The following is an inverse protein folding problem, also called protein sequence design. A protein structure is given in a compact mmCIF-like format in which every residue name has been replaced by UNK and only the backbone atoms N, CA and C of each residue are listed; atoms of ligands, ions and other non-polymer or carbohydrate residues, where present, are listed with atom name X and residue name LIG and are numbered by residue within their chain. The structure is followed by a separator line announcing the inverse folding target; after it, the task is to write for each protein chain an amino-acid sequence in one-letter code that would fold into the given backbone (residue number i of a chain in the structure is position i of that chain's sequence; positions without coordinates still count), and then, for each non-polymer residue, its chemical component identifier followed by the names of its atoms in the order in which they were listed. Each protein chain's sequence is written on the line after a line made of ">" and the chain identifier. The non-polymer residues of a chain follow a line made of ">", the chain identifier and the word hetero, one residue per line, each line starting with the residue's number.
data_IF_634746618095
#
_entry.id   IF_634746618095
#
_cell.length_a   1.000
_cell.length_b   1.000
_cell.length_c   1.000
_cell.angle_alpha   90.00
_cell.angle_beta   90.00
_cell.angle_gamma   90.00
#
_symmetry.space_group_name_H-M   'P 1'
#
loop_
_entity.id
_entity.type
_entity.pdbx_description
1 polymer ?
#
# COMPACT_ATOMS: atom_id res chain seq x y z
N UNK A 1 24.07 4.16 11.55
CA UNK A 1 23.38 3.43 12.86
C UNK A 1 21.94 4.70 13.00
N UNK A 2 22.34 6.37 13.01
CA UNK A 2 21.17 7.16 12.93
C UNK A 2 20.49 7.55 11.69
N UNK A 3 20.81 7.07 10.58
CA UNK A 3 19.81 6.54 9.14
C UNK A 3 18.56 5.82 9.45
N UNK A 4 19.07 4.55 10.16
CA UNK A 4 18.62 3.66 10.25
C UNK A 4 17.15 3.85 11.11
N UNK A 5 17.55 4.60 12.32
CA UNK A 5 16.94 5.20 12.92
C UNK A 5 15.89 6.06 12.26
N UNK A 6 16.24 7.11 11.95
CA UNK A 6 15.27 8.05 11.29
C UNK A 6 14.33 7.38 10.25
N UNK A 7 14.79 6.24 9.37
CA UNK A 7 14.24 5.43 8.95
C UNK A 7 12.35 4.29 9.68
N UNK A 8 13.34 4.01 10.51
CA UNK A 8 12.53 3.04 11.45
C UNK A 8 11.37 4.52 12.14
N UNK A 9 11.74 5.20 12.60
CA UNK A 9 10.97 6.81 13.52
C UNK A 9 9.66 6.84 12.41
N UNK A 10 9.96 6.86 10.99
CA UNK A 10 9.00 7.72 9.43
C UNK A 10 8.06 6.50 9.35
N UNK A 11 8.50 5.18 9.94
CA UNK A 11 7.89 4.32 9.35
C UNK A 11 6.38 4.10 10.69
N UNK A 12 7.26 4.37 12.09
CA UNK A 12 6.26 4.25 12.93
C UNK A 12 5.51 5.33 13.23
N UNK A 13 5.56 6.89 12.82
CA UNK A 13 5.09 7.96 12.83
C UNK A 13 3.69 7.53 11.73
N UNK A 14 4.42 6.89 10.62
CA UNK A 14 3.13 6.62 9.03
C UNK A 14 2.28 5.85 9.77
N UNK A 15 2.65 4.66 10.53
CA UNK A 15 2.24 3.92 10.95
C UNK A 15 0.93 4.08 12.19
N UNK A 16 1.27 4.83 13.59
CA UNK A 16 0.37 5.67 14.23
C UNK A 16 -1.02 7.11 13.34
N UNK A 17 -0.28 7.37 12.45
CA UNK A 17 -1.43 8.22 11.27
C UNK A 17 -2.04 7.54 10.93
N UNK A 18 -1.64 5.66 10.47
CA UNK A 18 -2.57 5.44 9.54
C UNK A 18 -3.89 4.80 10.63
N UNK A 19 -3.43 4.66 12.13
CA UNK A 19 -4.47 4.01 12.69
C UNK A 19 -4.97 4.51 13.08
N UNK A 20 -5.38 6.24 13.04
CA UNK A 20 -6.16 6.57 13.04
C UNK A 20 -6.68 7.34 12.18
N UNK A 21 -6.62 7.29 10.78
CA UNK A 21 -7.48 7.14 9.96
C UNK A 21 -8.71 6.37 9.48
N UNK A 22 -9.88 7.21 9.02
CA UNK A 22 -11.18 6.12 8.54
C UNK A 22 -10.86 5.52 7.06
N UNK A 23 -9.65 5.96 6.88
CA UNK A 23 -9.85 5.63 5.31
C UNK A 23 -8.75 4.37 5.29
N UNK A 24 -9.07 3.23 4.01
CA UNK A 24 -8.30 2.12 4.00
C UNK A 24 -6.63 2.17 3.41
N UNK A 25 -5.75 1.92 4.57
CA UNK A 25 -4.39 2.45 4.12
C UNK A 25 -3.31 2.07 4.73
N UNK A 26 -2.61 1.37 3.70
CA UNK A 26 -1.19 0.30 3.90
C UNK A 26 -0.04 0.99 3.60
N UNK A 27 0.77 0.20 4.37
CA UNK A 27 2.05 0.71 4.73
C UNK A 27 3.65 -0.49 4.76
N UNK A 28 4.16 0.18 3.39
CA UNK A 28 5.46 -1.28 2.76
C UNK A 28 6.63 -0.11 3.15
N UNK A 29 7.45 -0.82 3.41
CA UNK A 29 9.17 -0.63 3.83
C UNK A 29 9.87 -0.31 2.33
N UNK A 30 11.17 0.26 2.22
CA UNK A 30 11.77 0.76 1.32
C UNK A 30 12.27 -0.57 0.38
N UNK A 31 12.06 -1.98 0.66
CA UNK A 31 12.27 -3.11 -0.03
C UNK A 31 10.83 -3.81 -0.53
N UNK A 32 9.81 -2.94 -0.15
CA UNK A 32 8.84 -3.33 -1.23
C UNK A 32 7.95 -4.24 0.35
N UNK A 33 7.92 -4.38 1.04
CA UNK A 33 7.44 -5.26 2.49
C UNK A 33 6.18 -4.50 2.82
N UNK A 34 5.32 -5.01 2.90
CA UNK A 34 3.95 -4.68 3.93
C UNK A 34 4.51 -4.85 5.04
N UNK A 35 4.41 -3.80 5.64
CA UNK A 35 4.37 -4.05 6.92
C UNK A 35 3.82 -3.21 7.99
N UNK A 36 2.17 -2.94 7.28
CA UNK A 36 1.08 -2.47 8.11
C UNK A 36 0.08 -2.69 7.25
N UNK A 37 -1.32 -2.40 7.84
CA UNK A 37 -2.60 -1.96 7.69
C UNK A 37 -3.57 -1.77 8.28
N UNK A 38 -4.52 -0.25 8.15
CA UNK A 38 -5.07 -0.23 9.20
C UNK A 38 -6.59 -1.07 9.29
N UNK A 39 -7.70 -0.83 10.51
CA UNK A 39 -8.45 -1.29 10.31
C UNK A 39 -9.26 -0.88 9.43
N UNK A 40 -9.48 0.29 8.75
CA UNK A 40 -9.93 0.44 7.71
C UNK A 40 -9.87 -0.18 6.32
N UNK A 41 -8.61 -0.68 6.03
CA UNK A 41 -8.07 -1.78 5.03
C UNK A 41 -8.45 -3.07 5.33
N UNK A 42 -8.34 -3.61 6.64
CA UNK A 42 -9.08 -4.99 6.57
C UNK A 42 -10.40 -5.34 5.97
N UNK A 43 -11.28 -4.36 6.20
CA UNK A 43 -12.62 -4.57 5.29
C UNK A 43 -12.19 -4.89 3.67
N UNK A 44 -11.07 -4.24 3.21
CA UNK A 44 -11.03 -4.53 1.93
C UNK A 44 -9.99 -5.49 1.94
N UNK A 45 -9.32 -5.71 2.27
CA UNK A 45 -8.20 -7.01 2.26
C UNK A 45 -8.86 -8.30 2.80
N UNK A 46 -10.35 -8.02 3.62
CA UNK A 46 -10.75 -9.38 4.35
C UNK A 46 -10.79 -10.23 5.39
N UNK A 47 -9.12 -9.25 5.94
CA UNK A 47 -8.38 -10.09 7.28
C UNK A 47 -7.59 -9.16 7.80
N UNK A 48 -7.54 -9.44 9.24
CA UNK A 48 -6.72 -8.03 10.20
C UNK A 48 -4.87 -8.55 9.69
N UNK A 49 -4.69 -7.26 9.83
CA UNK A 49 -2.88 -7.67 9.57
C UNK A 49 -2.16 -8.32 10.48
N UNK A 50 -3.14 -8.44 11.18
CA UNK A 50 -1.83 -9.58 12.77
C UNK A 50 -2.71 -11.11 11.90
N UNK A 51 -3.09 -11.51 10.95
CA UNK A 51 -3.37 -12.45 10.66
C UNK A 51 -2.69 -12.77 8.99
N UNK A 52 -2.67 -11.57 8.37
CA UNK A 52 -1.59 -11.88 7.08
C UNK A 52 -0.46 -11.48 7.57
N UNK A 53 -0.08 -10.63 8.38
CA UNK A 53 1.54 -10.92 8.31
C UNK A 53 2.02 -9.92 7.46
N UNK A 54 3.30 -10.00 7.31
CA UNK A 54 4.58 -8.84 6.70
C UNK A 54 4.67 -9.90 5.29
N UNK A 55 4.46 -9.22 3.82
CA UNK A 55 4.20 -9.76 2.74
C UNK A 55 4.93 -8.81 1.98
N UNK A 56 5.68 -9.55 0.41
CA UNK A 56 6.27 -8.44 -0.20
C UNK A 56 5.43 -8.02 -1.27
N UNK A 57 5.09 -7.03 -1.71
CA UNK A 57 4.71 -5.87 -2.24
C UNK A 57 3.69 -6.66 -3.43
N UNK A 58 4.74 -7.69 -4.26
CA UNK A 58 4.39 -8.43 -5.65
C UNK A 58 3.08 -9.33 -4.88
N UNK A 59 3.33 -10.32 -4.29
CA UNK A 59 1.99 -10.64 -3.64
C UNK A 59 1.26 -10.37 -2.75
N UNK A 60 1.17 -9.11 -2.04
CA UNK A 60 -0.23 -8.21 -1.64
C UNK A 60 -0.54 -7.84 -2.59
N UNK A 61 -0.19 -6.93 -3.72
CA UNK A 61 -0.87 -6.68 -4.70
C UNK A 61 -1.89 -7.73 -5.92
N UNK A 62 -0.97 -8.81 -5.55
CA UNK A 62 -1.50 -9.81 -6.66
C UNK A 62 -2.99 -10.26 -6.12
N UNK A 63 -2.25 -10.67 -4.83
CA UNK A 63 -3.62 -11.12 -4.03
C UNK A 63 -5.28 -10.34 -4.20
N UNK A 64 -4.87 -9.02 -4.47
CA UNK A 64 -6.54 -8.43 -5.16
C UNK A 64 -6.62 -8.59 -6.62
N UNK A 65 -5.70 -9.10 -7.15
CA UNK A 65 -6.32 -9.71 -8.90
C UNK A 65 -6.78 -7.76 -9.38
N UNK A 66 -5.24 -6.94 -9.54
CA UNK A 66 -5.86 -5.92 -9.64
C UNK A 66 -6.36 -5.77 -11.32
N UNK A 67 -7.15 -4.99 -11.56
CA UNK A 67 -7.85 -5.23 -13.12
C UNK A 67 -7.73 -3.41 -13.59
N UNK A 68 -7.60 -3.05 -14.67
CA UNK A 68 -8.22 -1.93 -15.36
C UNK A 68 -9.80 -1.52 -15.10
N UNK A 69 -10.62 -0.44 -15.63
CA UNK A 69 -11.99 -0.22 -15.74
C UNK A 69 -11.92 -1.04 -16.54
N UNK A 70 -11.60 -1.35 -18.07
CA UNK A 70 -11.96 -2.05 -19.04
C UNK A 70 -11.48 -3.60 -18.82
N UNK A 71 -11.43 -4.43 -17.14
CA UNK A 71 -11.33 -5.45 -16.38
C UNK A 71 -9.98 -6.29 -17.41
N UNK A 72 -9.15 -5.30 -17.35
CA UNK A 72 -7.65 -6.04 -18.15
C UNK A 72 -7.12 -6.60 -17.10
N UNK A 73 -6.26 -7.32 -16.69
CA UNK A 73 -5.53 -7.75 -15.77
C UNK A 73 -4.40 -6.55 -15.64
N UNK A 74 -3.72 -5.79 -13.83
CA UNK A 74 -3.27 -4.82 -14.75
C UNK A 74 -1.60 -5.16 -14.60
N UNK A 75 -0.34 -5.07 -15.25
CA UNK A 75 0.48 -5.93 -14.67
C UNK A 75 1.64 -5.10 -13.40
N UNK A 76 2.49 -6.11 -13.02
CA UNK A 76 2.76 -5.42 -11.73
C UNK A 76 3.81 -3.77 -11.61
N UNK A 77 4.16 -3.89 -12.92
CA UNK A 77 5.10 -2.21 -13.16
C UNK A 77 4.46 -1.45 -13.55
N UNK A 78 2.89 -1.30 -13.75
CA UNK A 78 1.86 -0.42 -14.01
C UNK A 78 1.27 -0.34 -12.81
N UNK A 79 1.25 -1.21 -11.54
CA UNK A 79 0.73 -0.60 -10.69
C UNK A 79 1.01 0.36 -9.40
N UNK A 80 0.02 1.55 -9.32
CA UNK A 80 0.18 2.48 -8.12
C UNK A 80 1.83 2.46 -7.39
N UNK A 81 1.18 1.13 -6.24
CA UNK A 81 2.50 1.17 -5.30
C UNK A 81 3.68 0.67 -6.25
N UNK A 82 3.65 -0.17 -7.35
CA UNK A 82 5.21 -0.53 -7.55
C UNK A 82 5.58 1.15 -8.29
N UNK A 83 5.04 1.93 -8.84
CA UNK A 83 5.54 3.19 -9.57
C UNK A 83 5.86 4.10 -8.34
N UNK A 84 5.14 3.98 -7.09
CA UNK A 84 6.02 4.44 -6.27
C UNK A 84 7.12 4.11 -5.77
N UNK A 85 7.38 2.90 -5.33
CA UNK A 85 8.44 2.27 -5.20
C UNK A 85 9.56 2.50 -5.94
N UNK A 86 9.27 1.95 -7.34
CA UNK A 86 10.49 2.21 -8.27
C UNK A 86 10.77 3.43 -8.70
N UNK A 87 10.01 4.53 -8.82
CA UNK A 87 10.38 5.88 -9.95
C UNK A 87 10.46 7.00 -8.24
N UNK A 88 9.50 6.72 -7.03
CA UNK A 88 9.56 7.44 -6.00
C UNK A 88 8.92 8.61 -5.88
N UNK A 89 8.15 8.36 -6.82
CA UNK A 89 6.90 9.58 -6.87
C UNK A 89 5.45 9.26 -6.75
N UNK A 90 4.36 10.25 -6.62
CA UNK A 90 3.29 9.59 -6.41
C UNK A 90 2.25 8.92 -7.53
N UNK A 91 1.72 7.95 -7.48
CA UNK A 91 0.79 7.53 -8.44
C UNK A 91 -0.57 7.23 -8.37
N UNK A 92 -1.41 7.80 -9.28
CA UNK A 92 -3.04 7.33 -9.03
C UNK A 92 -3.58 6.79 -9.74
N UNK A 93 -4.70 5.94 -9.75
CA UNK A 93 -5.57 5.27 -10.52
C UNK A 93 -6.88 4.29 -9.99
N UNK A 94 -7.45 4.53 -10.80
CA UNK A 94 -9.24 3.54 -10.73
C UNK A 94 -8.53 2.63 -10.81
N UNK A 95 -9.08 1.74 -9.89
CA UNK A 95 -8.91 0.05 -10.43
C UNK A 95 -9.98 -1.01 -9.73
N UNK A 96 -10.24 -2.14 -10.30
CA UNK A 96 -10.91 -3.04 -10.14
C UNK A 96 -10.16 -3.91 -9.37
N UNK A 97 -10.61 -4.67 -7.69
CA UNK A 97 -10.09 -5.56 -7.00
C UNK A 97 -10.59 -6.39 -6.68
N UNK A 98 -10.42 -7.42 -6.40
CA UNK A 98 -11.24 -8.21 -5.80
C UNK A 98 -10.59 -8.76 -4.18
N UNK A 99 -11.28 -8.70 -2.86
CA UNK A 99 -10.78 -9.00 -1.91
C UNK A 99 -10.50 -10.29 -1.50
N UNK A 100 -9.72 -10.69 -0.42
CA UNK A 100 -9.86 -12.36 -0.33
C UNK A 100 -11.24 -13.04 0.26
N UNK A 101 -12.52 -12.03 0.30
CA UNK A 101 -13.82 -12.70 0.60
C UNK A 101 -13.80 -13.15 -0.89
N UNK A 102 -13.47 -12.68 -1.95
CA UNK A 102 -14.11 -12.81 -3.47
C UNK A 102 -15.42 -11.48 -3.82
N UNK A 103 -14.63 -10.90 -3.03
CA UNK A 103 -15.93 -9.56 -3.66
C UNK A 103 -14.93 -8.61 -4.17
N UNK A 104 -15.48 -8.14 -5.60
CA UNK A 104 -15.31 -6.88 -6.73
C UNK A 104 -15.54 -5.62 -5.81
N UNK A 105 -14.78 -4.69 -5.90
CA UNK A 105 -14.52 -3.64 -5.32
C UNK A 105 -14.24 -2.59 -6.92
N UNK A 106 -14.75 -1.88 -6.93
CA UNK A 106 -14.13 -0.28 -7.44
C UNK A 106 -13.57 0.33 -6.61
N UNK A 107 -12.29 1.05 -6.84
CA UNK A 107 -11.45 1.76 -5.66
C UNK A 107 -10.70 2.91 -6.46
N UNK A 108 -10.53 3.87 -6.05
CA UNK A 108 -9.17 4.84 -6.00
C UNK A 108 -8.22 4.76 -5.16
N UNK A 109 -6.90 4.89 -5.54
CA UNK A 109 -6.05 4.04 -5.34
C UNK A 109 -4.60 4.91 -5.23
N UNK A 110 -4.24 5.90 -4.15
CA UNK A 110 -3.12 6.68 -4.35
C UNK A 110 -1.91 6.08 -3.88
N UNK A 111 -1.09 5.99 -4.16
CA UNK A 111 0.52 5.29 -3.88
C UNK A 111 1.27 6.64 -3.60
N UNK A 112 2.18 6.74 -2.71
CA UNK A 112 2.99 7.89 -2.47
C UNK A 112 4.38 7.43 -1.80
N UNK A 113 5.36 8.13 -1.89
CA UNK A 113 7.13 7.54 -1.41
C UNK A 113 6.91 8.49 0.25
N UNK A 114 7.74 7.69 0.86
CA UNK A 114 8.14 8.30 2.18
C UNK A 114 9.38 8.44 2.54
N UNK A 115 9.80 9.58 2.64
CA UNK A 115 11.66 10.28 3.29
C UNK A 115 11.47 9.99 4.66
N UNK A 116 12.80 10.13 4.95
CA UNK A 116 13.30 10.41 6.10
C UNK A 116 13.96 12.20 6.36
N UNK A 117 15.35 11.69 6.15
CA UNK A 117 16.09 12.99 5.51
C UNK A 117 16.48 13.37 4.23
N UNK A 118 15.83 14.26 4.08
CA UNK A 118 16.66 14.82 2.44
C UNK A 118 16.11 13.98 1.42
N UNK A 119 17.05 12.92 0.95
CA UNK A 119 16.21 11.92 -0.32
C UNK A 119 16.12 10.87 0.23
N UNK A 120 16.44 10.53 1.47
CA UNK A 120 16.29 8.96 2.05
C UNK A 120 15.01 8.23 1.87
N UNK A 121 14.96 7.87 1.18
CA UNK A 121 13.45 7.02 0.64
C UNK A 121 13.33 5.90 1.87
N UNK A 122 12.42 5.73 2.47
CA UNK A 122 12.01 4.82 3.79
C UNK A 122 10.85 3.84 3.34
N UNK A 123 9.94 4.09 2.41
CA UNK A 123 8.83 3.39 1.60
C UNK A 123 7.67 3.93 1.43
N UNK A 124 6.84 3.29 1.53
CA UNK A 124 5.51 3.58 0.24
C UNK A 124 4.16 3.70 1.48
N UNK A 125 3.20 4.95 1.26
CA UNK A 125 2.18 4.53 1.43
C UNK A 125 0.61 4.61 0.47
N UNK A 126 -0.02 3.58 0.74
CA UNK A 126 -0.95 3.64 -0.09
C UNK A 126 -2.14 3.91 0.60
N UNK A 127 -3.01 4.70 0.15
CA UNK A 127 -4.52 4.89 0.48
C UNK A 127 -5.73 4.28 -0.38
N UNK A 128 -6.73 4.01 -0.37
CA UNK A 128 -7.56 3.61 -1.51
C UNK A 128 -9.10 4.04 -0.54
N UNK A 129 -9.93 4.51 -1.50
CA UNK A 129 -11.18 4.91 -1.03
C UNK A 129 -12.41 4.27 -2.23
N UNK A 130 -13.72 3.69 -1.84
CA UNK A 130 -14.10 3.44 -2.96
C UNK A 130 -14.92 4.28 -3.53
N UNK A 131 -14.94 3.96 -4.74
CA UNK A 131 -15.48 4.60 -6.19
C UNK A 131 -16.93 4.90 -5.61
#
# INVERSE_FOLDING_TARGET
>A
MERRRHKHLVLILAREFASNLATPTLIADAAGTLVFYNEAAEEVVGRSFGEAGEMPVDDWTASFEPRTADAEPLPPERRPVRIALDERRPAHQTLRITGTDGIERDVGVTAFPLFAQADEFVGIVAIFWRE
#
